data_IF_402194752698
#
_entry.id   IF_402194752698
#
_cell.length_a   1.000
_cell.length_b   1.000
_cell.length_c   1.000
_cell.angle_alpha   90.00
_cell.angle_beta   90.00
_cell.angle_gamma   90.00
#
_symmetry.space_group_name_H-M   'P 1'
#
loop_
_entity.id
_entity.type
_entity.pdbx_description
1 polymer ?
#
# COMPACT_ATOMS: atom_id res chain seq x y z
N UNK A 1 11.47 -5.18 -10.82
CA UNK A 1 12.55 -4.40 -10.77
C UNK A 1 11.84 -3.26 -10.01
N UNK A 2 13.56 -3.28 -9.31
CA UNK A 2 12.57 -2.57 -8.07
C UNK A 2 12.75 -1.06 -8.19
N UNK A 3 11.95 -0.74 -7.34
CA UNK A 3 11.42 0.88 -7.14
C UNK A 3 12.32 1.65 -7.53
N UNK A 4 12.50 3.13 -8.00
CA UNK A 4 13.14 3.90 -8.38
C UNK A 4 13.52 4.87 -7.19
N UNK A 5 15.06 4.84 -7.39
CA UNK A 5 15.67 6.01 -6.00
C UNK A 5 15.86 6.93 -6.50
N UNK A 6 15.51 8.32 -5.48
CA UNK A 6 15.65 9.54 -5.68
C UNK A 6 15.58 10.33 -4.47
N UNK A 7 16.53 11.37 -4.85
CA UNK A 7 16.93 11.78 -3.82
C UNK A 7 16.03 13.10 -3.11
N UNK A 8 15.68 13.51 -2.10
CA UNK A 8 14.68 14.43 -1.50
C UNK A 8 15.44 15.67 -1.74
N UNK A 9 14.63 16.45 -2.12
CA UNK A 9 15.69 18.23 -2.79
C UNK A 9 15.39 19.12 -1.51
N UNK A 10 13.89 19.07 -1.08
CA UNK A 10 13.03 19.93 -0.43
C UNK A 10 11.61 19.48 -0.14
N UNK A 11 11.15 19.82 1.19
CA UNK A 11 10.27 19.15 1.95
C UNK A 11 9.46 20.65 1.67
N UNK A 12 8.27 20.78 1.19
CA UNK A 12 7.10 21.11 0.48
C UNK A 12 6.40 21.63 1.56
N UNK A 13 5.34 20.86 1.88
CA UNK A 13 4.18 21.61 2.60
C UNK A 13 3.62 20.23 3.89
N UNK A 14 2.82 19.55 4.84
CA UNK A 14 2.22 18.58 5.19
C UNK A 14 0.91 18.45 4.74
N UNK A 15 0.84 17.45 4.69
CA UNK A 15 -0.73 17.17 4.22
C UNK A 15 -0.98 16.32 5.65
N UNK A 16 -2.22 17.11 6.06
CA UNK A 16 -3.23 16.94 7.03
C UNK A 16 -4.40 16.04 7.00
N UNK A 17 -4.13 14.68 6.31
CA UNK A 17 -4.40 13.50 6.87
C UNK A 17 -4.45 12.55 8.03
N UNK A 18 -5.31 12.65 8.51
CA UNK A 18 -5.41 11.41 9.98
C UNK A 18 -4.64 11.26 10.67
N UNK A 19 -3.87 10.39 11.20
CA UNK A 19 -2.61 10.50 12.00
C UNK A 19 -1.14 10.14 11.83
N UNK A 20 -0.93 9.88 9.91
CA UNK A 20 0.47 10.03 9.77
C UNK A 20 0.60 10.73 9.37
N UNK A 21 0.18 12.14 8.98
CA UNK A 21 0.84 13.28 8.48
C UNK A 21 1.85 13.41 7.52
N UNK A 22 1.44 12.56 5.92
CA UNK A 22 2.61 12.45 4.94
C UNK A 22 2.89 13.90 4.60
N UNK A 23 3.85 14.34 3.70
CA UNK A 23 3.94 15.37 3.04
C UNK A 23 4.83 15.46 1.94
N UNK A 24 3.78 16.39 1.00
CA UNK A 24 5.05 16.65 0.05
C UNK A 24 6.38 17.30 -0.36
N UNK A 25 6.91 16.69 -1.16
CA UNK A 25 8.44 16.58 -1.03
C UNK A 25 8.73 16.92 -2.19
N UNK A 26 9.59 17.37 -2.75
CA UNK A 26 10.35 17.32 -4.23
C UNK A 26 11.87 16.92 -4.37
N UNK A 27 11.97 16.24 -5.35
CA UNK A 27 13.11 15.26 -5.74
C UNK A 27 14.33 15.94 -6.52
N UNK A 28 15.79 15.32 -6.81
CA UNK A 28 16.37 15.53 -7.78
C UNK A 28 15.90 15.38 -9.39
N UNK A 29 14.73 14.05 -9.54
CA UNK A 29 14.57 13.71 -10.76
C UNK A 29 13.85 14.64 -11.32
N UNK A 30 13.26 16.03 -10.39
CA UNK A 30 12.61 16.94 -11.01
C UNK A 30 10.70 16.26 -10.03
N UNK A 31 10.48 15.44 -9.94
CA UNK A 31 9.59 14.84 -9.87
C UNK A 31 9.24 15.56 -7.92
N UNK A 32 7.84 15.35 -8.09
CA UNK A 32 7.20 15.83 -6.71
C UNK A 32 6.27 14.63 -6.20
N UNK A 33 6.49 14.19 -4.90
CA UNK A 33 5.87 12.98 -4.47
C UNK A 33 5.09 13.61 -3.26
N UNK A 34 4.18 12.78 -2.60
CA UNK A 34 3.78 12.61 -1.26
C UNK A 34 4.45 11.22 -0.57
N UNK A 35 5.23 12.00 0.19
CA UNK A 35 6.37 10.97 1.61
C UNK A 35 5.69 10.58 2.02
N UNK A 36 5.59 9.34 2.41
CA UNK A 36 5.20 8.94 4.01
C UNK A 36 6.27 8.04 4.83
N UNK A 37 6.48 8.91 5.82
CA UNK A 37 7.61 9.24 6.79
C UNK A 37 7.62 7.98 7.33
N UNK A 38 8.69 7.44 7.60
CA UNK A 38 9.40 6.26 7.80
C UNK A 38 9.13 5.93 9.62
N UNK A 39 9.59 7.35 10.11
CA UNK A 39 9.84 7.65 11.79
C UNK A 39 8.10 7.91 12.44
N UNK A 40 7.17 7.93 10.76
CA UNK A 40 5.81 7.80 11.40
C UNK A 40 5.00 6.85 12.49
N UNK A 41 4.46 6.96 12.99
CA UNK A 41 4.06 6.60 14.66
C UNK A 41 3.58 4.91 14.00
N UNK A 42 3.18 4.85 12.52
CA UNK A 42 2.29 3.38 12.26
C UNK A 42 3.65 2.59 11.95
N UNK A 43 5.18 3.12 11.72
CA UNK A 43 5.92 2.14 11.65
C UNK A 43 6.01 1.27 9.91
N UNK A 44 7.75 1.16 9.95
CA UNK A 44 7.21 0.57 8.55
C UNK A 44 6.88 -0.81 7.88
N UNK A 45 6.25 -1.37 8.70
CA UNK A 45 5.42 -2.51 7.93
C UNK A 45 3.97 -1.49 7.19
N UNK A 46 4.00 -0.80 7.75
CA UNK A 46 2.52 0.43 6.46
C UNK A 46 3.44 0.51 5.30
N UNK A 47 4.61 0.88 5.20
CA UNK A 47 5.39 1.19 3.86
C UNK A 47 5.73 -0.17 3.52
N UNK A 48 6.00 -1.07 4.17
CA UNK A 48 5.73 -2.91 3.32
C UNK A 48 4.49 -3.07 2.80
N UNK A 49 3.64 -2.44 3.12
CA UNK A 49 2.02 -3.03 2.54
C UNK A 49 1.44 -2.10 1.70
N UNK A 50 2.12 -0.83 1.93
CA UNK A 50 1.92 0.16 0.63
C UNK A 50 2.66 -0.47 -0.31
N UNK A 51 3.77 -0.77 -0.75
CA UNK A 51 4.29 -1.04 -1.98
C UNK A 51 3.89 -2.34 -2.33
N UNK A 52 3.46 -3.74 -1.37
CA UNK A 52 3.35 -4.80 -1.87
C UNK A 52 1.91 -4.58 -2.66
N UNK A 53 1.23 -4.10 -2.08
CA UNK A 53 -0.39 -4.04 -2.30
C UNK A 53 -0.72 -2.85 -3.69
N UNK A 54 0.10 -2.20 -3.66
CA UNK A 54 0.71 -1.17 -5.05
C UNK A 54 0.99 -1.93 -6.05
N UNK A 55 1.67 -3.11 -5.95
CA UNK A 55 2.69 -3.54 -6.87
C UNK A 55 1.65 -4.68 -7.33
N UNK A 56 0.74 -5.32 -5.97
CA UNK A 56 0.07 -6.38 -6.57
C UNK A 56 -1.43 -5.71 -7.93
N UNK A 57 -1.62 -4.29 -7.14
CA UNK A 57 -2.42 -3.37 -7.72
C UNK A 57 -2.08 -2.96 -9.25
N UNK A 58 -1.00 -2.84 -9.70
CA UNK A 58 -0.32 -2.59 -10.94
C UNK A 58 -0.64 -4.09 -11.61
N UNK A 59 -0.02 -4.82 -11.55
CA UNK A 59 -0.16 -6.59 -11.42
C UNK A 59 -1.13 -6.80 -12.57
N UNK A 60 -2.92 -6.25 -11.48
CA UNK A 60 -4.15 -6.56 -11.69
C UNK A 60 -4.47 -4.99 -12.23
N UNK A 61 -4.24 -3.83 -13.09
CA UNK A 61 -4.28 -2.98 -14.02
C UNK A 61 -5.38 -2.41 -13.05
N UNK A 62 -5.26 -2.67 -11.82
CA UNK A 62 -5.96 -1.22 -11.52
C UNK A 62 -4.83 -0.08 -11.29
N UNK A 63 -5.28 1.28 -11.49
CA UNK A 63 -4.44 2.58 -11.62
C UNK A 63 -4.50 2.66 -10.35
N UNK A 64 -2.84 2.99 -9.95
CA UNK A 64 -2.38 3.38 -8.46
C UNK A 64 -1.03 4.37 -8.95
N UNK A 65 -1.05 5.54 -8.51
CA UNK A 65 0.42 6.47 -8.41
C UNK A 65 1.45 5.34 -8.65
N UNK A 66 2.57 6.26 -9.46
CA UNK A 66 4.07 5.48 -9.04
C UNK A 66 4.32 6.03 -8.05
N UNK A 67 5.08 4.93 -7.45
CA UNK A 67 6.07 4.60 -6.29
C UNK A 67 7.34 4.95 -6.78
N UNK A 68 8.38 5.46 -5.51
CA UNK A 68 9.74 5.65 -5.73
C UNK A 68 10.37 5.48 -3.72
N UNK A 69 11.44 4.72 -4.35
CA UNK A 69 12.36 5.49 -2.83
C UNK A 69 13.16 6.45 -2.40
N UNK A 70 12.48 7.42 -1.45
CA UNK A 70 12.66 8.61 -1.22
C UNK A 70 14.07 8.45 -0.31
N UNK A 71 15.22 9.09 -0.46
CA UNK A 71 16.33 9.31 0.18
C UNK A 71 16.48 10.48 1.05
N UNK A 72 15.98 10.42 2.02
CA UNK A 72 15.72 11.72 2.79
C UNK A 72 16.74 12.97 3.35
N UNK A 73 17.06 13.60 3.61
CA UNK A 73 18.52 13.86 4.50
C UNK A 73 17.72 14.57 5.42
N UNK A 74 18.39 14.63 7.38
CA UNK A 74 18.30 14.84 7.89
C UNK A 74 18.49 16.88 8.08
N UNK A 75 19.12 17.18 7.34
CA UNK A 75 19.56 18.69 6.98
C UNK A 75 18.04 19.56 6.14
N UNK A 76 16.94 18.30 5.63
CA UNK A 76 15.44 19.46 5.14
C UNK A 76 14.92 19.84 6.74
N UNK A 77 15.01 19.09 7.89
CA UNK A 77 14.43 19.25 8.96
C UNK A 77 14.74 20.71 9.61
N UNK A 78 15.67 21.44 9.19
CA UNK A 78 16.33 22.38 9.33
C UNK A 78 16.28 23.84 9.05
N UNK A 79 15.39 23.87 8.06
CA UNK A 79 14.54 24.62 7.27
C UNK A 79 12.97 24.79 7.74
N UNK A 80 12.41 23.82 8.31
CA UNK A 80 10.81 23.45 8.50
C UNK A 80 10.68 24.50 10.08
N UNK A 81 9.70 24.81 9.99
CA UNK A 81 9.13 26.22 11.22
C UNK A 81 8.10 25.42 11.66
N UNK A 82 7.71 24.42 11.75
CA UNK A 82 6.74 23.54 12.74
C UNK A 82 7.54 22.67 12.87
N UNK A 83 7.54 22.19 14.95
CA UNK A 83 8.34 21.62 15.36
C UNK A 83 7.90 20.37 15.00
N UNK A 84 6.64 19.92 15.16
CA UNK A 84 6.48 18.72 14.46
C UNK A 84 6.79 17.90 13.65
N UNK A 85 6.47 18.60 12.35
CA UNK A 85 7.02 18.29 11.28
C UNK A 85 8.84 18.14 10.79
N UNK A 86 9.59 18.54 11.88
CA UNK A 86 10.19 18.50 12.23
C UNK A 86 11.00 17.55 12.96
N UNK A 87 10.33 17.35 13.65
CA UNK A 87 10.79 15.93 14.84
C UNK A 87 10.76 14.51 14.13
N UNK A 88 9.14 15.28 13.01
CA UNK A 88 8.97 13.45 12.42
C UNK A 88 9.82 13.75 10.86
N UNK A 89 10.65 14.79 10.55
CA UNK A 89 11.64 14.57 9.42
C UNK A 89 12.99 13.80 9.63
N UNK A 90 13.16 14.31 10.74
CA UNK A 90 14.50 14.02 12.09
C UNK A 90 14.76 12.79 12.28
N UNK A 91 13.06 12.18 12.99
CA UNK A 91 12.81 10.67 12.94
C UNK A 91 12.75 9.59 11.97
N UNK A 92 13.16 10.22 10.22
CA UNK A 92 12.72 10.01 9.08
C UNK A 92 13.97 9.73 7.95
N UNK A 93 15.39 10.27 9.15
CA UNK A 93 16.16 10.09 7.98
C UNK A 93 16.08 8.53 7.15
N UNK A 94 16.99 8.81 5.91
CA UNK A 94 17.08 7.79 5.10
C UNK A 94 15.95 7.07 4.35
N UNK A 95 15.73 6.29 4.47
CA UNK A 95 15.06 5.76 2.98
C UNK A 95 13.14 5.61 3.41
N UNK A 96 12.43 6.43 2.46
CA UNK A 96 10.96 6.64 2.56
C UNK A 96 10.70 6.33 1.33
N UNK A 97 8.53 6.33 1.49
CA UNK A 97 8.34 6.20 0.95
C UNK A 97 7.58 7.24 -0.03
N UNK A 98 7.67 7.47 -1.30
CA UNK A 98 7.81 8.28 -2.28
C UNK A 98 6.03 7.73 -3.50
N UNK A 99 5.21 8.43 -3.20
CA UNK A 99 4.36 8.17 -4.28
C UNK A 99 3.78 9.52 -5.19
N UNK A 100 3.67 9.14 -6.17
CA UNK A 100 3.66 10.47 -7.17
C UNK A 100 2.52 11.08 -6.92
N UNK A 101 2.62 12.22 -6.64
CA UNK A 101 1.48 13.20 -6.30
C UNK A 101 1.20 14.22 -7.62
N UNK A 102 -0.52 13.54 -7.99
CA UNK A 102 -1.50 13.61 -8.49
C UNK A 102 -1.92 14.69 -9.20
N UNK A 103 -1.36 16.07 -9.60
CA UNK A 103 -1.74 17.31 -9.46
C UNK A 103 -3.40 17.30 -10.33
N UNK A 104 -4.11 17.73 -9.35
CA UNK A 104 -5.72 17.97 -10.03
C UNK A 104 -6.76 16.56 -9.70
N UNK A 105 -6.21 15.98 -9.08
CA UNK A 105 -6.63 15.17 -8.60
C UNK A 105 -7.53 15.43 -7.74
N UNK A 106 -8.57 14.70 -7.52
CA UNK A 106 -9.58 14.97 -6.10
C UNK A 106 -9.99 13.57 -5.39
N UNK A 107 -10.25 13.51 -3.93
CA UNK A 107 -11.27 12.81 -3.18
C UNK A 107 -12.60 11.96 -4.27
N UNK A 108 -12.44 10.47 -4.25
CA UNK A 108 -13.60 10.00 -4.60
C UNK A 108 -14.90 10.22 -3.68
N UNK A 109 -15.91 9.75 -4.40
CA UNK A 109 -17.17 10.22 -3.68
C UNK A 109 -18.64 9.88 -4.09
N UNK A 110 -19.63 9.47 -3.79
CA UNK A 110 -20.58 8.84 -4.31
C UNK A 110 -21.52 9.40 -5.01
N UNK A 111 -20.97 10.57 -6.05
CA UNK A 111 -21.18 11.03 -7.01
C UNK A 111 -20.41 10.39 -8.38
N UNK A 112 -19.35 9.68 -7.75
CA UNK A 112 -18.16 8.70 -8.85
C UNK A 112 -18.74 7.80 -9.49
N UNK A 113 -19.03 7.63 -10.68
CA UNK A 113 -19.15 6.51 -11.49
C UNK A 113 -18.00 5.78 -11.93
N UNK A 114 -17.54 5.10 -11.20
CA UNK A 114 -16.52 4.13 -11.48
C UNK A 114 -16.51 3.09 -12.54
N UNK A 115 -15.98 2.76 -13.48
CA UNK A 115 -16.11 1.22 -14.62
C UNK A 115 -16.08 0.10 -13.32
N UNK A 116 -16.87 -0.33 -13.79
CA UNK A 116 -17.29 -1.62 -12.96
C UNK A 116 -16.30 -2.43 -12.72
N UNK A 117 -15.61 -2.67 -13.78
CA UNK A 117 -13.99 -3.68 -14.06
C UNK A 117 -13.23 -3.66 -12.79
N UNK A 118 -13.27 -1.87 -12.91
CA UNK A 118 -11.90 -1.02 -12.29
C UNK A 118 -12.07 -1.75 -10.67
N UNK A 119 -13.35 -1.18 -10.39
CA UNK A 119 -13.40 -0.85 -9.02
C UNK A 119 -14.36 -2.45 -8.94
N UNK A 120 -14.24 -3.82 -9.14
CA UNK A 120 -14.29 -5.05 -9.04
C UNK A 120 -13.10 -5.69 -8.72
N UNK A 121 -12.03 -5.30 -9.68
CA UNK A 121 -10.61 -5.56 -9.03
C UNK A 121 -10.31 -5.15 -8.17
N UNK A 122 -10.71 -3.28 -7.71
CA UNK A 122 -10.10 -2.87 -6.54
C UNK A 122 -11.33 -3.60 -5.15
N UNK A 123 -12.31 -4.28 -5.37
CA UNK A 123 -12.75 -4.77 -4.30
C UNK A 123 -12.20 -5.91 -3.93
N UNK A 124 -11.74 -6.60 -5.18
CA UNK A 124 -10.95 -8.16 -4.91
C UNK A 124 -10.01 -8.42 -3.94
N UNK A 125 -8.88 -7.10 -4.81
CA UNK A 125 -7.78 -6.66 -4.33
C UNK A 125 -7.83 -6.64 -2.62
N UNK A 126 -8.68 -5.74 -2.41
CA UNK A 126 -8.52 -5.25 -1.02
C UNK A 126 -9.24 -6.72 -0.04
N UNK A 127 -9.72 -7.16 -0.88
CA UNK A 127 -10.42 -9.02 0.15
C UNK A 127 -9.24 -9.56 0.21
N UNK A 128 -8.41 -9.92 -1.49
CA UNK A 128 -7.41 -10.90 -1.10
C UNK A 128 -5.92 -10.22 -0.11
N UNK A 129 -6.04 -8.83 0.12
CA UNK A 129 -4.72 -8.36 1.26
C UNK A 129 -5.67 -8.16 2.48
N UNK A 130 -7.11 -7.99 2.65
CA UNK A 130 -6.97 -7.93 3.73
C UNK A 130 -7.05 -6.43 4.52
N UNK A 131 -7.45 -5.63 3.71
CA UNK A 131 -7.82 -4.11 3.27
C UNK A 131 -8.84 -3.86 4.47
N UNK A 132 -8.78 -3.10 5.41
CA UNK A 132 -9.69 -3.14 6.51
C UNK A 132 -10.10 -1.36 6.52
N UNK A 133 -9.49 -0.38 5.30
CA UNK A 133 -9.35 1.16 5.35
C UNK A 133 -9.66 1.53 4.09
N UNK A 134 -10.73 0.64 3.52
CA UNK A 134 -11.49 1.87 2.18
C UNK A 134 -12.54 1.50 2.52
N UNK A 135 -13.10 2.55 3.28
CA UNK A 135 -14.74 2.45 3.41
C UNK A 135 -15.49 4.03 2.70
N UNK A 136 -16.44 4.03 3.06
CA UNK A 136 -17.48 5.68 2.88
C UNK A 136 -16.88 6.85 3.60
N UNK A 137 -16.20 6.80 4.29
CA UNK A 137 -16.12 7.53 5.61
C UNK A 137 -14.43 7.76 5.14
N UNK A 138 -13.43 6.74 4.69
CA UNK A 138 -12.47 6.98 4.30
C UNK A 138 -12.34 5.94 3.10
N UNK A 139 -12.36 7.12 1.45
CA UNK A 139 -12.43 5.39 0.67
C UNK A 139 -11.35 5.78 0.25
N UNK A 140 -9.99 6.10 0.55
CA UNK A 140 -8.62 6.27 0.20
C UNK A 140 -8.81 6.05 -1.28
N UNK A 141 -9.42 6.67 -2.40
CA UNK A 141 -9.54 6.52 -3.66
C UNK A 141 -9.28 8.38 -4.13
N UNK A 142 -8.89 8.35 -5.31
CA UNK A 142 -8.74 9.84 -5.86
C UNK A 142 -9.19 9.09 -7.64
N UNK A 143 -9.79 10.04 -7.62
CA UNK A 143 -10.09 10.50 -9.49
C UNK A 143 -9.48 11.71 -9.92
N UNK A 144 -8.59 10.97 -11.22
CA UNK A 144 -7.35 11.74 -12.00
C UNK A 144 -7.37 11.77 -13.14
N UNK A 145 -7.96 12.64 -14.08
CA UNK A 145 -7.90 12.06 -15.42
C UNK A 145 -8.98 11.55 -16.19
N UNK A 146 -9.93 11.43 -15.26
CA UNK A 146 -11.35 10.62 -15.02
C UNK A 146 -11.42 9.28 -14.84
N UNK A 147 -10.50 8.95 -14.31
CA UNK A 147 -9.88 7.42 -14.03
C UNK A 147 -9.51 7.59 -12.17
N UNK A 148 -10.02 6.40 -11.61
CA UNK A 148 -10.25 6.00 -10.23
C UNK A 148 -8.44 5.55 -9.86
N UNK A 149 -8.20 6.50 -9.30
CA UNK A 149 -6.76 5.83 -8.67
C UNK A 149 -6.87 4.72 -6.92
N UNK A 150 -6.49 3.89 -6.94
CA UNK A 150 -6.31 3.28 -5.70
C UNK A 150 -5.15 3.84 -4.81
N UNK A 151 -5.24 4.61 -3.88
CA UNK A 151 -4.64 4.64 -2.76
C UNK A 151 -4.26 4.28 -1.28
N UNK A 152 -3.62 4.87 -0.35
CA UNK A 152 -3.35 4.13 1.01
C UNK A 152 -3.62 2.87 0.97
N UNK A 153 -2.80 2.20 0.88
CA UNK A 153 -2.80 0.42 1.23
C UNK A 153 -2.47 0.10 2.66
N UNK A 154 -1.83 1.08 3.48
CA UNK A 154 -0.94 1.05 4.37
C UNK A 154 -2.15 0.17 5.54
N UNK A 155 -3.29 0.02 5.71
CA UNK A 155 -3.96 -0.45 6.05
C UNK A 155 -4.05 -2.14 6.00
N UNK A 156 -3.61 -2.58 4.84
CA UNK A 156 -3.75 -3.99 4.67
C UNK A 156 -2.87 -4.91 5.10
N UNK A 157 -2.63 -6.18 4.65
CA UNK A 157 -1.71 -7.22 4.99
C UNK A 157 -1.79 -7.19 6.88
N UNK A 158 -2.90 -7.03 7.28
CA UNK A 158 -2.42 -6.31 8.88
C UNK A 158 -1.53 -7.88 9.85
N UNK A 159 -1.50 -8.64 9.27
CA UNK A 159 -0.98 -10.05 9.66
C UNK A 159 0.49 -9.92 10.66
N UNK A 160 1.83 -9.07 9.48
CA UNK A 160 2.31 -8.48 9.75
C UNK A 160 2.60 -8.07 10.88
N UNK A 161 1.67 -7.03 11.65
CA UNK A 161 2.13 -6.17 12.97
C UNK A 161 1.99 -7.62 13.94
N UNK A 162 1.42 -8.31 13.37
CA UNK A 162 1.44 -9.88 14.91
C UNK A 162 2.84 -10.74 14.46
N UNK A 163 4.15 -10.61 13.45
CA UNK A 163 4.96 -10.78 13.57
C UNK A 163 6.28 -10.42 14.63
N UNK A 164 6.13 -9.63 15.39
CA UNK A 164 6.90 -9.06 16.72
C UNK A 164 7.22 -10.26 17.19
N UNK A 165 5.76 -11.22 17.57
CA UNK A 165 5.72 -12.88 18.31
C UNK A 165 6.13 -13.74 17.48
N UNK A 166 6.73 -13.92 16.28
CA UNK A 166 6.94 -14.68 15.36
C UNK A 166 6.22 -14.87 14.30
N UNK A 167 6.59 -15.19 13.16
CA UNK A 167 5.96 -15.40 12.19
C UNK A 167 4.90 -16.19 12.25
N UNK A 168 3.82 -16.17 12.08
CA UNK A 168 2.51 -16.17 11.93
C UNK A 168 1.82 -17.68 11.12
N UNK A 169 0.90 -17.81 10.99
CA UNK A 169 0.41 -19.00 9.84
C UNK A 169 -0.48 -18.86 8.49
N UNK A 170 0.22 -18.66 7.53
CA UNK A 170 -0.63 -18.58 6.33
C UNK A 170 -1.96 -18.84 6.60
N UNK A 171 -2.17 -20.31 6.48
CA UNK A 171 -3.57 -20.63 6.40
C UNK A 171 -4.43 -20.31 7.46
N UNK A 172 -4.25 -19.58 8.74
CA UNK A 172 -4.95 -19.01 9.31
C UNK A 172 -5.35 -17.93 8.89
N UNK A 173 -4.52 -17.13 8.28
CA UNK A 173 -4.92 -15.68 7.25
C UNK A 173 -5.83 -16.35 5.93
N UNK A 174 -5.27 -17.78 5.46
CA UNK A 174 -6.33 -17.68 3.86
C UNK A 174 -7.65 -18.14 4.11
N UNK A 175 -7.71 -18.69 5.36
CA UNK A 175 -9.41 -18.97 5.88
C UNK A 175 -9.78 -17.67 6.36
N UNK A 176 -9.13 -16.55 6.77
CA UNK A 176 -9.95 -15.62 7.35
C UNK A 176 -10.68 -15.06 6.42
N UNK A 177 -12.25 -14.79 7.14
CA UNK A 177 -13.15 -13.90 6.02
C UNK A 177 -13.21 -12.28 5.84
N UNK A 178 -13.25 -11.59 4.58
CA UNK A 178 -13.43 -10.41 4.65
C UNK A 178 -14.62 -10.07 4.69
N UNK A 179 -14.80 -8.77 5.73
CA UNK A 179 -15.82 -8.05 5.39
C UNK A 179 -16.52 -6.73 4.61
N UNK A 180 -17.10 -6.93 3.46
CA UNK A 180 -17.36 -5.92 2.70
C UNK A 180 -18.50 -5.14 3.04
N UNK A 181 -19.17 -4.95 4.09
CA UNK A 181 -20.69 -4.00 4.40
C UNK A 181 -20.26 -2.52 4.65
N UNK A 182 -19.29 -2.04 4.99
CA UNK A 182 -18.65 -0.55 5.15
C UNK A 182 -17.77 -0.69 3.45
N UNK A 183 -17.67 -1.40 3.19
CA UNK A 183 -16.70 -0.99 1.56
C UNK A 183 -16.94 -0.16 0.63
N UNK A 184 -16.53 1.15 0.09
CA UNK A 184 -17.06 2.10 -0.43
C UNK A 184 -17.52 1.14 -1.42
N UNK A 185 -16.78 0.62 -2.55
CA UNK A 185 -17.40 -0.33 -3.96
C UNK A 185 -17.79 -1.73 -3.61
N UNK A 186 -18.60 -1.69 -2.43
CA UNK A 186 -19.33 -3.25 -1.94
C UNK A 186 -20.18 -3.62 -3.24
N UNK A 187 -20.71 -2.62 -3.93
CA UNK A 187 -21.68 -2.60 -4.62
C UNK A 187 -21.51 -3.51 -6.12
N UNK A 188 -20.15 -3.72 -6.33
CA UNK A 188 -19.24 -4.21 -7.12
C UNK A 188 -18.94 -5.57 -6.73
N UNK A 189 -19.12 -6.06 -5.95
CA UNK A 189 -19.22 -7.39 -5.67
C UNK A 189 -19.16 -8.66 -6.52
N UNK A 190 -20.33 -8.38 -7.42
CA UNK A 190 -20.70 -8.92 -8.66
C UNK A 190 -19.61 -9.24 -9.42
N UNK A 191 -19.30 -8.04 -10.21
CA UNK A 191 -18.17 -7.95 -11.17
C UNK A 191 -16.59 -8.61 -9.94
N UNK A 192 -16.32 -8.50 -9.05
CA UNK A 192 -15.42 -9.00 -8.75
C UNK A 192 -15.25 -10.02 -8.59
N UNK A 193 -16.75 -10.72 -8.35
CA UNK A 193 -16.72 -12.52 -7.98
C UNK A 193 -16.25 -12.89 -9.84
N UNK A 194 -16.63 -12.09 -10.80
CA UNK A 194 -16.81 -12.51 -11.92
C UNK A 194 -15.40 -12.73 -12.69
N UNK A 195 -14.33 -11.52 -12.26
CA UNK A 195 -13.40 -11.55 -12.51
C UNK A 195 -12.16 -12.51 -11.91
N UNK A 196 -12.92 -12.81 -10.62
CA UNK A 196 -11.26 -13.14 -9.59
C UNK A 196 -10.58 -14.76 -10.14
N UNK A 197 -11.26 -15.51 -11.35
CA UNK A 197 -10.29 -16.48 -11.70
C UNK A 197 -9.29 -15.95 -12.54
N UNK A 198 -9.49 -14.74 -13.47
CA UNK A 198 -8.54 -14.22 -14.38
C UNK A 198 -7.18 -13.46 -13.06
N UNK A 199 -7.74 -12.98 -11.89
CA UNK A 199 -7.59 -12.00 -11.14
C UNK A 199 -6.26 -13.28 -10.54
N UNK A 200 -6.55 -14.11 -10.27
CA UNK A 200 -5.58 -15.21 -9.68
C UNK A 200 -4.99 -15.27 -11.05
N UNK A 201 -4.86 -16.11 -12.23
CA UNK A 201 -3.93 -16.37 -13.10
C UNK A 201 -2.89 -15.68 -13.19
N UNK A 202 -3.19 -13.97 -12.62
CA UNK A 202 -1.95 -13.16 -12.83
C UNK A 202 -0.91 -13.08 -11.84
N UNK A 203 -1.69 -13.65 -10.62
CA UNK A 203 -0.97 -13.74 -9.28
C UNK A 203 -0.22 -15.01 -9.13
N UNK A 204 0.46 -15.44 -10.34
CA UNK A 204 1.44 -16.94 -10.12
C UNK A 204 2.33 -16.55 -8.97
N UNK A 205 3.25 -17.42 -8.43
CA UNK A 205 4.41 -17.26 -7.60
C UNK A 205 5.78 -16.56 -8.07
N UNK A 206 6.31 -16.13 -9.21
CA UNK A 206 6.55 -15.17 -9.84
C UNK A 206 6.39 -13.77 -9.84
N UNK A 207 4.85 -13.69 -10.05
CA UNK A 207 4.39 -12.04 -9.90
C UNK A 207 4.09 -12.03 -8.59
N UNK A 208 3.89 -12.59 -7.75
CA UNK A 208 4.08 -12.39 -6.31
C UNK A 208 5.69 -11.97 -5.57
N UNK A 209 6.31 -12.99 -5.84
CA UNK A 209 7.93 -12.29 -5.35
C UNK A 209 8.81 -11.16 -6.30
N UNK A 210 8.09 -10.72 -7.61
CA UNK A 210 8.02 -9.82 -8.42
C UNK A 210 7.77 -8.53 -7.27
N UNK A 211 6.48 -8.44 -7.04
CA UNK A 211 6.12 -7.58 -6.42
C UNK A 211 6.66 -7.19 -4.88
N UNK A 212 6.96 -8.46 -4.08
CA UNK A 212 7.76 -8.45 -2.94
C UNK A 212 9.33 -7.93 -3.03
N UNK A 213 10.10 -8.33 -3.69
CA UNK A 213 11.12 -7.60 -4.38
C UNK A 213 11.29 -6.34 -4.02
N UNK A 214 10.53 -5.57 -4.39
CA UNK A 214 10.44 -3.86 -4.71
C UNK A 214 10.10 -3.27 -3.58
N UNK A 215 9.92 -3.83 -2.28
CA UNK A 215 9.90 -3.14 -0.86
C UNK A 215 11.77 -3.10 -0.26
N UNK A 216 12.73 -2.13 -0.24
CA UNK A 216 13.79 -2.03 0.57
C UNK A 216 14.23 -2.92 1.26
N UNK A 217 14.94 -3.48 1.56
CA UNK A 217 16.20 -4.37 2.44
C UNK A 217 15.77 -3.60 3.80
N UNK A 218 15.97 -2.18 3.84
CA UNK A 218 15.69 -1.89 5.34
C UNK A 218 14.56 -1.25 5.78
N UNK A 219 13.52 -1.82 5.17
CA UNK A 219 12.24 -1.97 6.14
C UNK A 219 11.82 -3.10 6.37
N UNK A 220 12.42 -4.10 6.00
CA UNK A 220 12.18 -5.91 6.75
C UNK A 220 13.29 -5.83 7.90
N UNK A 221 12.37 -5.15 8.95
CA UNK A 221 12.47 -5.57 10.58
C UNK A 221 12.58 -7.05 10.82
N UNK A 222 13.62 -7.50 11.35
CA UNK A 222 14.16 -8.79 12.08
C UNK A 222 12.86 -9.28 12.60
N UNK A 223 12.56 -10.55 12.74
CA UNK A 223 11.48 -10.77 13.36
C UNK A 223 11.49 -12.80 14.24
N UNK A 224 11.24 -13.28 15.01
CA UNK A 224 11.47 -14.56 15.41
C UNK A 224 10.94 -15.54 14.18
N UNK A 225 11.89 -16.33 13.59
CA UNK A 225 11.64 -17.03 12.60
C UNK A 225 11.80 -16.54 11.41
N UNK A 226 11.91 -15.55 11.09
CA UNK A 226 12.60 -14.59 10.15
C UNK A 226 13.62 -13.41 9.90
N UNK A 227 14.82 -13.70 10.24
CA UNK A 227 15.53 -12.69 10.54
C UNK A 227 16.42 -11.80 9.47
N UNK A 228 16.53 -12.03 8.12
CA UNK A 228 16.95 -11.74 7.34
C UNK A 228 15.40 -11.14 5.95
N UNK A 229 16.08 -10.04 5.46
CA UNK A 229 15.08 -9.27 4.41
C UNK A 229 14.37 -10.71 3.45
N UNK A 230 15.56 -11.54 2.96
CA UNK A 230 14.71 -12.83 1.93
C UNK A 230 13.80 -13.77 2.65
N UNK A 231 14.16 -14.09 4.32
CA UNK A 231 13.26 -14.69 4.98
C UNK A 231 12.45 -14.21 4.71
N UNK A 232 11.86 -12.68 5.21
CA UNK A 232 10.73 -12.11 5.43
C UNK A 232 9.70 -11.91 4.17
N UNK A 233 10.67 -11.62 2.94
CA UNK A 233 9.93 -11.89 2.05
C UNK A 233 9.55 -12.91 1.45
N UNK A 234 10.11 -14.19 1.53
CA UNK A 234 9.38 -15.66 1.33
C UNK A 234 8.17 -15.74 2.24
N UNK A 235 8.06 -15.28 3.54
CA UNK A 235 6.65 -15.28 4.21
C UNK A 235 5.74 -14.59 3.63
N UNK A 236 6.15 -13.13 3.07
CA UNK A 236 4.82 -12.43 2.44
C UNK A 236 4.01 -13.29 1.07
N UNK A 237 5.05 -13.67 0.29
CA UNK A 237 4.67 -14.77 -0.61
C UNK A 237 4.17 -15.69 0.07
N UNK A 238 4.29 -16.34 0.73
CA UNK A 238 4.26 -17.55 1.35
C UNK A 238 2.33 -17.24 1.93
N UNK A 239 2.13 -15.98 2.60
CA UNK A 239 0.83 -16.01 3.11
C UNK A 239 0.17 -15.07 2.07
N UNK A 240 0.75 -14.80 1.26
CA UNK A 240 -0.65 -14.20 -0.24
C UNK A 240 -0.90 -16.08 -1.24
N UNK A 241 0.15 -16.51 -1.11
CA UNK A 241 -0.26 -17.88 -1.85
C UNK A 241 -1.35 -18.98 -1.32
N UNK A 242 -1.01 -18.71 0.21
CA UNK A 242 -1.79 -19.44 1.06
C UNK A 242 -3.36 -19.30 0.78
N UNK A 243 -3.87 -18.06 0.77
CA UNK A 243 -4.88 -17.14 0.37
C UNK A 243 -5.30 -16.76 -1.18
N UNK A 244 -4.25 -17.33 -1.68
CA UNK A 244 -4.93 -17.52 -3.52
C UNK A 244 -5.65 -19.28 -3.57
N UNK A 245 -4.34 -19.79 -2.87
CA UNK A 245 -4.41 -21.31 -3.27
C UNK A 245 -5.88 -22.10 -2.53
N UNK A 246 -5.47 -21.65 -0.91
CA UNK A 246 -6.36 -22.28 0.06
C UNK A 246 -7.80 -21.62 0.33
N UNK A 247 -8.44 -22.10 1.11
CA UNK A 247 -9.82 -22.02 1.30
C UNK A 247 -10.01 -20.08 1.18
N UNK A 248 -11.16 -20.11 0.61
CA UNK A 248 -11.60 -18.71 0.29
C UNK A 248 -12.34 -17.60 0.96
N UNK A 249 -13.08 -17.77 2.01
CA UNK A 249 -14.15 -17.10 2.85
C UNK A 249 -14.14 -15.87 2.97
N UNK A 250 -12.79 -15.23 1.93
CA UNK A 250 -12.55 -13.40 1.94
C UNK A 250 -12.93 -13.35 0.54
N UNK A 251 -13.46 -14.16 -0.67
CA UNK A 251 -13.33 -13.75 -1.73
C UNK A 251 -15.33 -13.29 -1.96
N UNK A 252 -15.26 -12.33 -2.79
CA UNK A 252 -16.53 -11.62 -2.59
C UNK A 252 -17.08 -12.17 -3.40
N UNK A 253 -18.47 -12.80 -2.88
CA UNK A 253 -19.37 -13.19 -3.19
C UNK A 253 -20.77 -12.49 -4.08
N UNK A 254 -21.08 -12.87 -5.48
CA UNK A 254 -22.02 -12.71 -6.04
C UNK A 254 -23.39 -12.05 -5.20
#
# INVERSE_FOLDING_TARGET
MSLPRVTVTRYVTPLREGGSLPGIVEADDLGTYVCKFRGAGQGLRVLVAEVIVAGLARTLEIATPDQVVLDLDAEIARYEADEEVQDLINASSGLNLGIDFLPGAFGYDAACEPEPGLAGRIVWLDALTANVDRSWRNPNLLVWGGTVQAIDHGASLYFHHSWPGGVGSPDRFAAQPYDLSEHVLKDHAVSAAEQAPALRERLDAAALTKVVDDVPDEWLEPVPGAATPAELRAHYVEFLRARLAGPRPWEPTA
#
